data_IF_377188646734
#
_entry.id   IF_377188646734
#
_cell.length_a   1.000
_cell.length_b   1.000
_cell.length_c   1.000
_cell.angle_alpha   90.00
_cell.angle_beta   90.00
_cell.angle_gamma   90.00
#
_symmetry.space_group_name_H-M   'P 1'
#
loop_
_entity.id
_entity.type
_entity.pdbx_description
1 polymer ?
#
# COMPACT_ATOMS: atom_id res chain seq x y z
N UNK A 1 20.35 -14.01 13.39
CA UNK A 1 20.20 -12.52 13.52
C UNK A 1 21.27 -11.37 13.66
N UNK A 2 21.69 -10.55 13.19
CA UNK A 2 23.08 -9.53 14.04
C UNK A 2 22.09 -8.01 13.41
N UNK A 3 22.11 -7.29 14.37
CA UNK A 3 21.62 -5.85 13.22
C UNK A 3 23.20 -5.07 12.49
N UNK A 4 23.84 -5.24 13.11
CA UNK A 4 25.06 -4.75 12.06
C UNK A 4 26.20 -5.88 11.26
N UNK A 5 25.33 -7.19 11.30
CA UNK A 5 26.03 -7.98 10.54
C UNK A 5 27.49 -8.60 10.77
N UNK A 6 28.16 -7.94 11.97
CA UNK A 6 29.71 -8.26 11.94
C UNK A 6 29.97 -8.73 13.56
N UNK A 7 28.92 -9.90 13.84
CA UNK A 7 29.46 -10.25 14.77
C UNK A 7 29.87 -11.48 14.41
N UNK A 8 31.43 -11.91 14.83
CA UNK A 8 32.24 -12.74 14.91
C UNK A 8 31.80 -14.41 15.12
N UNK A 9 31.49 -14.46 15.83
CA UNK A 9 30.77 -15.80 16.34
C UNK A 9 29.49 -16.04 15.63
N UNK A 10 28.91 -14.94 14.80
CA UNK A 10 27.55 -15.48 13.92
C UNK A 10 28.49 -15.67 12.55
N UNK A 11 28.98 -14.74 12.68
CA UNK A 11 29.90 -15.64 10.64
C UNK A 11 30.45 -16.64 10.71
N UNK A 12 31.34 -17.17 12.22
CA UNK A 12 31.54 -18.40 12.30
C UNK A 12 30.84 -19.36 11.84
N UNK A 13 29.60 -19.25 12.86
CA UNK A 13 28.48 -20.58 12.57
C UNK A 13 27.89 -20.62 11.26
N UNK A 14 27.71 -19.20 10.49
CA UNK A 14 27.20 -19.24 8.83
C UNK A 14 27.99 -20.27 7.99
N UNK A 15 29.54 -19.80 8.42
CA UNK A 15 30.66 -20.64 7.61
C UNK A 15 30.97 -22.26 7.68
N UNK A 16 30.42 -22.43 9.62
CA UNK A 16 30.46 -23.93 9.95
C UNK A 16 28.81 -24.26 9.12
N UNK A 17 27.56 -23.73 9.02
CA UNK A 17 26.75 -24.23 8.52
C UNK A 17 27.08 -24.68 7.08
N UNK A 18 27.54 -23.33 6.31
CA UNK A 18 27.59 -23.36 4.58
C UNK A 18 28.61 -25.15 4.49
N UNK A 19 29.57 -25.22 5.45
CA UNK A 19 30.57 -26.58 5.26
C UNK A 19 29.72 -27.63 5.67
N UNK A 20 28.35 -27.36 5.78
CA UNK A 20 28.15 -28.33 6.81
C UNK A 20 26.39 -29.05 5.36
N UNK A 21 26.90 -27.60 4.71
CA UNK A 21 25.46 -28.29 3.32
C UNK A 21 24.24 -27.60 4.17
N UNK A 22 24.30 -26.74 5.26
CA UNK A 22 23.04 -26.33 6.15
C UNK A 22 22.60 -24.75 5.28
N UNK A 23 21.70 -24.69 4.90
CA UNK A 23 21.03 -23.87 4.13
C UNK A 23 20.45 -22.46 5.48
N UNK A 24 21.42 -21.03 5.02
CA UNK A 24 21.71 -19.98 5.99
C UNK A 24 20.55 -18.60 5.69
N UNK A 25 19.66 -18.39 6.48
CA UNK A 25 18.94 -17.03 6.05
C UNK A 25 19.68 -16.24 7.61
N UNK A 26 19.92 -14.68 7.23
CA UNK A 26 20.11 -14.02 7.94
C UNK A 26 19.39 -12.61 7.98
N UNK A 27 18.93 -12.69 9.15
CA UNK A 27 18.28 -10.96 8.86
C UNK A 27 19.24 -10.06 9.41
N UNK A 28 19.81 -8.85 8.66
CA UNK A 28 20.40 -7.48 9.09
C UNK A 28 20.09 -6.70 9.03
N UNK A 29 20.65 -5.45 9.92
CA UNK A 29 19.91 -4.26 9.52
C UNK A 29 21.03 -3.57 8.10
N UNK A 30 20.20 -2.37 7.46
CA UNK A 30 20.62 -2.01 6.30
C UNK A 30 22.03 -1.54 6.27
N UNK A 31 22.60 -1.70 5.08
CA UNK A 31 23.75 -1.44 4.83
C UNK A 31 24.54 -3.01 4.09
N UNK A 32 25.57 -3.04 3.59
CA UNK A 32 26.93 -3.98 3.48
C UNK A 32 27.35 -4.58 4.64
N UNK A 33 26.89 -5.91 4.54
CA UNK A 33 27.96 -6.13 5.85
C UNK A 33 28.43 -7.43 5.72
N UNK A 34 29.56 -8.20 6.13
CA UNK A 34 30.23 -9.70 6.38
C UNK A 34 28.91 -11.15 6.24
N UNK A 35 28.40 -10.73 7.12
CA UNK A 35 26.65 -11.57 7.37
C UNK A 35 25.73 -11.73 6.30
N UNK A 36 25.83 -10.47 5.43
CA UNK A 36 24.90 -10.42 4.41
C UNK A 36 25.27 -10.94 3.00
N UNK A 37 27.19 -10.76 3.32
CA UNK A 37 27.73 -11.49 1.56
C UNK A 37 27.98 -12.76 2.06
N UNK A 38 27.77 -13.74 3.52
CA UNK A 38 28.40 -14.98 3.69
C UNK A 38 27.20 -16.09 3.64
N UNK A 39 25.96 -15.34 4.03
CA UNK A 39 24.64 -16.16 4.07
C UNK A 39 23.76 -15.76 2.79
N UNK A 40 23.41 -17.40 2.57
CA UNK A 40 22.67 -18.04 1.31
C UNK A 40 21.41 -17.15 1.15
N UNK A 41 20.55 -17.02 2.38
CA UNK A 41 19.22 -15.95 2.18
C UNK A 41 19.80 -14.42 2.95
N UNK A 42 18.86 -13.54 2.76
CA UNK A 42 19.18 -12.51 3.29
C UNK A 42 18.09 -11.45 3.39
N UNK A 43 17.52 -11.47 3.98
CA UNK A 43 16.20 -10.37 4.81
C UNK A 43 16.90 -8.78 6.04
N UNK A 44 17.21 -8.01 4.61
CA UNK A 44 17.56 -6.34 5.12
C UNK A 44 16.48 -5.70 5.97
N UNK A 45 16.53 -5.56 7.10
CA UNK A 45 15.57 -4.45 8.05
C UNK A 45 15.67 -3.18 8.13
N UNK A 46 15.00 -2.45 7.23
CA UNK A 46 15.27 -0.84 6.96
C UNK A 46 14.92 0.16 7.56
N UNK A 47 15.70 0.04 9.05
CA UNK A 47 14.92 0.81 10.05
C UNK A 47 16.61 1.89 10.27
N UNK A 48 15.65 2.92 11.15
CA UNK A 48 17.01 4.26 11.02
C UNK A 48 18.12 4.02 12.64
N UNK A 49 17.50 3.02 13.38
CA UNK A 49 18.44 3.01 14.44
C UNK A 49 18.44 1.47 15.23
N UNK A 50 19.48 0.94 15.85
CA UNK A 50 19.71 -0.11 15.95
C UNK A 50 18.01 -0.55 17.00
N UNK A 51 17.42 -0.25 17.80
CA UNK A 51 16.50 -0.45 18.09
C UNK A 51 15.03 -1.10 17.63
N UNK A 52 14.82 -0.24 16.58
CA UNK A 52 13.84 -0.35 15.75
C UNK A 52 14.12 -1.75 14.90
N UNK A 53 15.31 -1.87 14.56
CA UNK A 53 16.11 -2.88 13.65
C UNK A 53 15.52 -4.13 14.88
N UNK A 54 15.96 -4.41 15.67
CA UNK A 54 15.48 -5.41 16.46
C UNK A 54 14.62 -5.75 16.99
N UNK A 55 13.42 -4.91 16.98
CA UNK A 55 11.67 -4.91 16.99
C UNK A 55 11.10 -5.91 15.64
N UNK A 56 11.90 -4.98 14.54
CA UNK A 56 11.52 -5.45 13.40
C UNK A 56 11.99 -6.89 13.21
N UNK A 57 13.32 -7.36 13.16
CA UNK A 57 14.01 -8.70 13.28
C UNK A 57 12.68 -9.65 14.00
N UNK A 58 12.61 -9.09 15.32
CA UNK A 58 12.01 -9.66 16.42
C UNK A 58 10.44 -10.20 15.28
N UNK A 59 9.67 -9.54 14.87
CA UNK A 59 8.52 -9.64 13.81
C UNK A 59 8.77 -10.64 13.28
N UNK A 60 10.29 -10.23 12.22
CA UNK A 60 10.36 -11.11 11.10
C UNK A 60 10.22 -12.23 11.69
N UNK A 61 11.06 -12.49 13.23
CA UNK A 61 10.90 -14.12 13.71
C UNK A 61 10.19 -14.59 13.45
N UNK A 62 9.35 -14.18 14.14
CA UNK A 62 8.13 -14.55 14.72
C UNK A 62 7.16 -14.86 13.57
N UNK A 63 6.90 -14.26 12.89
CA UNK A 63 6.14 -14.65 11.20
C UNK A 63 6.59 -15.68 10.70
N UNK A 64 8.55 -16.30 10.49
CA UNK A 64 8.55 -16.68 9.93
C UNK A 64 8.86 -17.92 10.99
N UNK A 65 8.62 -18.01 11.92
CA UNK A 65 8.31 -19.03 12.97
C UNK A 65 6.89 -19.86 12.91
N UNK A 66 6.07 -18.62 12.74
CA UNK A 66 4.34 -19.26 12.52
C UNK A 66 4.46 -19.95 11.05
N UNK A 67 4.95 -19.37 10.22
CA UNK A 67 4.97 -20.04 8.68
C UNK A 67 5.65 -21.49 8.43
N UNK A 68 6.65 -21.45 9.33
CA UNK A 68 6.95 -22.84 9.86
C UNK A 68 6.19 -23.94 10.46
N UNK A 69 5.89 -23.59 11.31
CA UNK A 69 4.77 -24.12 11.93
C UNK A 69 3.50 -24.94 11.31
N UNK A 70 2.86 -24.08 10.26
CA UNK A 70 2.10 -24.38 9.67
C UNK A 70 2.30 -24.92 8.65
N UNK A 71 3.29 -24.97 7.74
CA UNK A 71 3.93 -25.73 7.09
C UNK A 71 4.05 -27.05 7.64
N UNK A 72 4.59 -27.39 8.91
CA UNK A 72 4.43 -28.80 9.29
C UNK A 72 3.72 -29.40 9.40
N UNK A 73 2.77 -28.41 10.27
CA UNK A 73 1.25 -29.25 10.11
C UNK A 73 0.20 -29.08 8.82
N UNK A 74 0.81 -29.12 7.83
CA UNK A 74 0.09 -29.51 6.57
C UNK A 74 -0.32 -28.31 5.92
N UNK A 75 -0.86 -27.51 6.70
CA UNK A 75 -1.17 -25.97 6.08
C UNK A 75 0.27 -24.90 5.52
N UNK A 76 -0.72 -24.99 4.08
CA UNK A 76 0.76 -24.12 3.30
C UNK A 76 0.23 -22.51 2.95
N UNK A 77 -1.09 -22.11 3.73
CA UNK A 77 -1.51 -21.16 3.45
C UNK A 77 -0.65 -19.57 3.56
N UNK A 78 0.16 -19.87 3.84
CA UNK A 78 0.79 -18.74 4.45
C UNK A 78 2.17 -18.58 3.35
N UNK A 79 2.30 -19.86 2.37
CA UNK A 79 3.05 -19.46 1.10
C UNK A 79 2.53 -18.80 0.20
N UNK A 80 0.96 -19.25 0.07
CA UNK A 80 0.01 -18.48 -0.94
C UNK A 80 0.36 -16.76 -0.70
N UNK A 81 -0.01 -15.87 -2.09
CA UNK A 81 -0.05 -14.69 -1.44
C UNK A 81 -1.54 -14.25 -1.31
N UNK A 82 -1.24 -13.57 -0.07
CA UNK A 82 -2.86 -13.11 1.18
C UNK A 82 -4.28 -12.98 -0.39
N UNK A 83 -5.12 -13.94 0.16
CA UNK A 83 -6.24 -13.86 -0.45
C UNK A 83 -6.47 -12.63 -1.94
N UNK A 84 -6.83 -12.46 -2.62
CA UNK A 84 -6.80 -11.67 -3.70
C UNK A 84 -5.30 -11.50 -4.05
N UNK A 85 -4.22 -11.90 -4.15
CA UNK A 85 -2.76 -11.84 -4.79
C UNK A 85 -2.42 -10.43 -4.37
N UNK A 86 -1.48 -9.55 -5.13
CA UNK A 86 -0.84 -8.58 -4.85
C UNK A 86 -1.49 -7.47 -5.39
N UNK A 87 -2.37 -6.91 -4.34
CA UNK A 87 -3.23 -5.78 -4.54
C UNK A 87 -2.60 -4.22 -5.60
N UNK A 88 -1.69 -4.17 -5.32
CA UNK A 88 -1.02 -2.77 -6.56
C UNK A 88 -0.78 -4.07 -8.09
N UNK A 89 -1.50 -3.66 -8.61
CA UNK A 89 -1.50 -4.02 -9.94
C UNK A 89 -1.33 -2.88 -11.59
N UNK A 90 -0.73 -3.37 -12.38
CA UNK A 90 -1.35 -2.96 -13.49
C UNK A 90 -1.95 -2.75 -13.95
N UNK A 91 -2.27 -2.08 -15.01
CA UNK A 91 -3.57 -1.77 -15.71
C UNK A 91 -4.22 -2.70 -16.59
N UNK A 92 -3.23 -3.59 -16.91
CA UNK A 92 -4.16 -5.12 -17.75
C UNK A 92 -4.62 -6.39 -16.89
N UNK A 93 -3.75 -6.51 -15.71
CA UNK A 93 -4.43 -7.37 -14.81
C UNK A 93 -5.48 -6.84 -14.14
N UNK A 94 -5.29 -5.66 -13.76
CA UNK A 94 -6.61 -5.26 -12.97
C UNK A 94 -7.99 -5.21 -14.06
N UNK A 95 -7.94 -4.51 -15.53
CA UNK A 95 -9.31 -5.18 -16.07
C UNK A 95 -9.81 -6.55 -16.00
N UNK A 96 -8.49 -7.61 -16.16
CA UNK A 96 -8.87 -9.01 -16.37
C UNK A 96 -9.84 -9.73 -14.93
N UNK A 97 -9.06 -8.91 -13.92
CA UNK A 97 -10.19 -8.78 -12.57
C UNK A 97 -11.18 -8.39 -12.93
N UNK A 98 -11.38 -7.29 -12.95
CA UNK A 98 -12.95 -6.59 -13.23
C UNK A 98 -13.58 -7.17 -14.35
N UNK A 99 -13.55 -7.65 -14.77
CA UNK A 99 -14.22 -8.95 -15.75
C UNK A 99 -14.73 -9.94 -15.22
N UNK A 100 -14.00 -10.53 -14.41
CA UNK A 100 -14.01 -11.80 -13.34
C UNK A 100 -14.92 -11.28 -12.04
N UNK A 101 -14.94 -10.33 -11.60
CA UNK A 101 -15.49 -9.59 -10.35
C UNK A 101 -17.08 -9.27 -11.19
N UNK A 102 -17.18 -8.19 -12.40
CA UNK A 102 -18.31 -8.81 -13.50
C UNK A 102 -18.90 -9.58 -13.18
N UNK A 103 -18.55 -10.73 -14.12
CA UNK A 103 -19.12 -12.23 -14.13
C UNK A 103 -19.52 -12.68 -12.79
N UNK A 104 -18.78 -12.44 -11.52
CA UNK A 104 -19.37 -13.19 -10.09
C UNK A 104 -20.06 -12.19 -9.94
N UNK A 105 -21.10 -10.87 -10.55
CA UNK A 105 -22.21 -10.20 -10.20
C UNK A 105 -21.73 -9.32 -8.89
N UNK A 106 -20.03 -8.99 -8.47
CA UNK A 106 -19.61 -8.01 -7.93
C UNK A 106 -20.06 -6.65 -8.20
N UNK A 107 -20.22 -6.14 -7.09
CA UNK A 107 -20.45 -4.56 -7.16
C UNK A 107 -18.42 -3.67 -6.96
N UNK A 108 -18.15 -3.51 -7.90
CA UNK A 108 -16.97 -2.34 -8.06
C UNK A 108 -17.07 -0.89 -7.79
N UNK A 109 -16.65 -0.96 -6.65
CA UNK A 109 -16.34 0.67 -6.56
C UNK A 109 -15.12 1.03 -6.83
N UNK A 110 -14.52 2.54 -7.96
CA UNK A 110 -13.52 3.46 -7.58
C UNK A 110 -13.55 4.07 -6.95
N UNK A 111 -12.57 4.58 -6.19
CA UNK A 111 -11.69 5.66 -5.33
C UNK A 111 -10.76 6.02 -6.07
N UNK A 112 -10.54 7.69 -6.31
CA UNK A 112 -8.47 8.23 -6.28
C UNK A 112 -8.12 9.31 -5.72
N UNK A 113 -6.94 9.35 -5.52
CA UNK A 113 -6.24 10.20 -4.54
C UNK A 113 -4.90 10.52 -4.93
N UNK A 114 -4.46 11.68 -3.78
CA UNK A 114 -2.88 11.38 -4.01
C UNK A 114 -2.36 10.19 -2.53
N UNK A 115 -2.90 10.10 -1.71
CA UNK A 115 -2.98 9.23 -0.69
C UNK A 115 -1.08 10.07 0.44
N UNK A 116 -0.61 11.27 -0.46
CA UNK A 116 0.83 11.00 -0.08
C UNK A 116 1.10 10.75 1.46
N UNK A 117 0.75 11.78 2.63
CA UNK A 117 0.98 11.54 4.17
C UNK A 117 -0.60 10.74 4.41
N UNK A 118 -0.69 9.23 4.61
CA UNK A 118 -1.77 8.62 4.95
C UNK A 118 -2.17 9.04 6.39
N UNK A 119 -3.15 9.08 6.50
CA UNK A 119 -3.91 9.43 7.99
C UNK A 119 -5.61 8.98 8.50
N UNK A 120 -5.83 9.02 9.58
CA UNK A 120 -7.01 8.31 9.55
C UNK A 120 -8.33 8.80 8.67
N UNK A 121 -8.14 10.10 8.52
CA UNK A 121 -9.15 10.95 7.51
C UNK A 121 -9.18 9.95 6.19
N UNK A 122 -8.31 9.58 5.41
CA UNK A 122 -7.82 8.89 4.51
C UNK A 122 -8.73 7.26 4.61
N UNK A 123 -7.96 6.78 6.14
CA UNK A 123 -8.33 5.21 6.08
C UNK A 123 -10.02 5.37 6.52
N UNK A 124 -11.03 6.41 7.15
CA UNK A 124 -12.71 6.49 7.17
C UNK A 124 -12.89 6.65 5.52
N UNK A 125 -12.25 7.69 5.28
CA UNK A 125 -13.10 7.81 3.34
C UNK A 125 -12.98 6.49 2.91
N UNK A 126 -11.85 5.62 2.94
CA UNK A 126 -11.33 4.23 1.94
C UNK A 126 -12.91 2.97 2.78
N UNK A 127 -13.02 3.26 4.06
CA UNK A 127 -13.94 2.20 4.49
C UNK A 127 -15.33 2.80 4.09
N UNK A 128 -15.37 3.84 4.01
CA UNK A 128 -16.96 4.55 3.66
C UNK A 128 -17.30 4.31 1.81
N UNK A 129 -16.10 4.25 1.36
CA UNK A 129 -16.33 3.76 -0.15
C UNK A 129 -16.43 2.12 0.34
N UNK A 130 -15.81 1.91 0.53
CA UNK A 130 -16.34 0.00 0.50
C UNK A 130 -17.29 -0.35 0.76
N UNK A 131 -18.17 -0.06 1.40
CA UNK A 131 -19.68 0.31 1.93
C UNK A 131 -20.25 0.12 1.09
N UNK A 132 -20.11 0.98 -0.19
CA UNK A 132 -21.17 1.37 -1.32
C UNK A 132 -20.72 -0.04 -2.31
N UNK A 133 -20.09 -1.32 -2.25
CA UNK A 133 -20.00 -2.31 -3.36
C UNK A 133 -19.21 -3.86 -2.16
N UNK A 134 -18.64 -4.39 -3.16
CA UNK A 134 -17.70 -5.66 -3.02
C UNK A 134 -16.71 -5.80 -2.96
N UNK A 135 -16.08 -4.34 -3.76
CA UNK A 135 -14.54 -4.48 -4.42
C UNK A 135 -14.32 -3.22 -4.21
N UNK A 136 -12.99 -2.47 -3.65
CA UNK A 136 -12.45 -1.40 -3.17
C UNK A 136 -11.30 -1.33 -4.50
N UNK A 137 -11.62 -0.62 -5.91
CA UNK A 137 -10.34 -0.26 -6.47
C UNK A 137 -9.91 1.07 -6.15
N UNK A 138 -8.06 1.53 -5.85
CA UNK A 138 -7.87 2.46 -5.67
C UNK A 138 -6.84 3.04 -6.60
N UNK A 139 -7.61 4.17 -7.34
CA UNK A 139 -6.24 4.85 -8.03
C UNK A 139 -5.78 6.16 -7.23
N UNK A 140 -3.95 5.61 -7.75
CA UNK A 140 -2.98 6.67 -6.60
C UNK A 140 -2.76 7.22 -7.66
N UNK A 141 -2.55 8.93 -7.58
CA UNK A 141 -1.60 9.56 -8.34
C UNK A 141 -0.45 9.77 -8.66
N UNK A 142 0.26 9.56 -9.59
CA UNK A 142 1.39 9.49 -9.68
C UNK A 142 2.21 10.66 -9.47
N UNK A 143 3.52 10.99 -9.17
CA UNK A 143 4.23 11.82 -8.52
C UNK A 143 4.56 13.24 -9.24
N UNK A 144 4.10 13.34 -10.71
CA UNK A 144 3.88 14.22 -11.72
C UNK A 144 2.89 14.97 -11.81
N UNK A 145 1.77 13.96 -11.18
CA UNK A 145 0.30 14.18 -11.24
C UNK A 145 -0.26 14.93 -9.88
N UNK A 146 0.66 14.71 -8.53
CA UNK A 146 0.59 15.24 -7.76
C UNK A 146 1.03 16.60 -7.62
N UNK A 147 2.89 16.91 -8.16
CA UNK A 147 2.92 18.09 -8.12
C UNK A 147 2.28 19.07 -9.33
N UNK A 148 1.52 18.69 -10.39
CA UNK A 148 0.69 20.06 -10.89
C UNK A 148 -0.50 19.96 -10.10
N UNK A 149 -1.13 18.92 -8.93
CA UNK A 149 -2.70 19.46 -8.30
C UNK A 149 -2.18 20.02 -7.00
N UNK A 150 -0.88 19.99 -6.24
CA UNK A 150 -0.47 20.04 -4.79
C UNK A 150 0.79 21.03 -5.21
N UNK A 151 1.05 21.43 -5.98
CA UNK A 151 2.36 22.26 -5.94
C UNK A 151 3.80 21.49 -6.05
N UNK A 152 5.04 22.19 -6.15
CA UNK A 152 6.49 21.54 -6.68
C UNK A 152 7.11 20.66 -5.12
N UNK A 153 6.76 21.29 -3.84
CA UNK A 153 6.90 20.57 -2.86
C UNK A 153 5.95 19.30 -2.42
N UNK A 154 5.13 18.83 -3.23
CA UNK A 154 4.46 17.46 -3.15
C UNK A 154 4.78 16.48 -4.23
N UNK A 155 5.11 14.49 -4.24
CA UNK A 155 4.32 14.34 -3.10
C UNK A 155 5.82 14.43 -2.46
N UNK A 156 5.19 13.89 -1.04
CA UNK A 156 6.42 13.87 0.08
C UNK A 156 6.83 12.68 0.55
N UNK A 157 5.91 11.44 -0.14
CA UNK A 157 5.71 10.28 0.25
C UNK A 157 6.18 9.93 -1.52
N UNK A 158 6.88 8.77 -2.53
CA UNK A 158 6.81 8.66 -3.48
C UNK A 158 5.88 7.92 -4.14
N UNK A 159 4.90 7.63 -5.33
CA UNK A 159 4.39 6.86 -6.04
C UNK A 159 4.69 5.32 -5.52
N UNK A 160 5.63 5.00 -5.33
CA UNK A 160 5.98 3.43 -4.90
C UNK A 160 4.88 2.90 -3.95
N UNK A 161 6.10 3.92 -2.76
CA UNK A 161 5.32 3.57 -1.05
C UNK A 161 4.16 4.33 -0.61
N UNK A 162 3.76 5.15 -1.74
CA UNK A 162 2.35 5.41 -1.50
C UNK A 162 0.87 4.36 -2.22
N UNK A 163 1.36 3.51 -3.39
CA UNK A 163 1.29 2.01 -3.42
C UNK A 163 0.96 1.26 -2.53
N UNK A 164 2.18 0.83 -2.46
CA UNK A 164 1.88 0.10 -0.62
C UNK A 164 1.49 0.51 0.29
N UNK A 165 1.40 1.50 0.44
CA UNK A 165 0.81 1.37 1.88
C UNK A 165 -0.93 1.84 1.66
N UNK A 166 -1.32 2.14 0.52
CA UNK A 166 -2.94 1.91 0.44
C UNK A 166 -3.36 0.86 0.12
N UNK A 167 -2.45 -0.32 -0.22
CA UNK A 167 -2.62 -1.46 -0.31
C UNK A 167 -2.51 -2.50 0.41
N UNK A 168 -1.98 -2.05 1.75
CA UNK A 168 -1.68 -2.42 2.75
C UNK A 168 -2.78 -2.37 4.16
N UNK A 169 -3.67 -1.42 2.94
CA UNK A 169 -4.99 -1.71 3.60
C UNK A 169 -6.43 -2.54 3.56
N UNK A 170 -6.68 -3.40 4.75
CA UNK A 170 -7.48 -4.60 4.51
C UNK A 170 -8.94 -3.89 3.81
N UNK A 171 -9.48 -2.98 3.73
CA UNK A 171 -10.20 -2.60 2.70
C UNK A 171 -10.62 -2.38 1.70
N UNK A 172 -9.10 -2.35 1.14
CA UNK A 172 -8.78 -2.17 -0.34
C UNK A 172 -8.60 -3.63 -0.88
N UNK A 173 -9.27 -4.03 -1.79
CA UNK A 173 -9.11 -5.01 -2.91
C UNK A 173 -8.08 -4.89 -4.05
N UNK A 174 -7.96 -3.82 -4.48
CA UNK A 174 -6.90 -3.29 -5.65
C UNK A 174 -6.44 -1.53 -5.58
N UNK A 175 -5.11 -1.73 -6.10
CA UNK A 175 -4.63 -0.03 -6.25
C UNK A 175 -3.96 -0.42 -7.83
N UNK A 176 -4.01 0.66 -8.24
CA UNK A 176 -3.27 1.02 -9.34
C UNK A 176 -2.66 2.49 -9.69
N UNK A 177 -1.81 2.82 -10.11
CA UNK A 177 -1.27 4.03 -10.66
C UNK A 177 -1.83 4.71 -11.70
N UNK A 178 -1.94 6.12 -11.50
CA UNK A 178 -2.33 6.81 -12.81
C UNK A 178 -1.67 8.16 -12.89
N UNK A 179 -1.29 8.87 -14.17
CA UNK A 179 -0.53 9.69 -14.19
C UNK A 179 -1.86 11.12 -14.82
N UNK A 180 -2.69 10.80 -14.95
CA UNK A 180 -3.78 12.12 -15.02
C UNK A 180 -3.83 12.48 -13.85
N UNK A 181 -4.12 14.31 -14.57
CA UNK A 181 -4.65 14.93 -13.33
C UNK A 181 -6.27 14.99 -12.97
N UNK A 182 -7.04 14.44 -14.00
CA UNK A 182 -8.26 13.95 -13.42
C UNK A 182 -8.51 11.65 -13.68
N UNK A 183 -9.40 11.68 -13.40
CA UNK A 183 -9.38 9.91 -13.32
C UNK A 183 -10.49 9.47 -14.47
N UNK A 184 -10.53 10.33 -15.28
CA UNK A 184 -11.77 9.84 -16.46
C UNK A 184 -11.14 8.63 -16.97
N UNK A 185 -9.99 9.36 -17.69
CA UNK A 185 -9.54 7.92 -18.71
C UNK A 185 -9.52 6.54 -17.59
N UNK A 186 -8.81 6.53 -16.48
CA UNK A 186 -9.03 5.46 -16.02
C UNK A 186 -10.54 5.25 -15.35
N UNK A 187 -11.53 5.97 -14.96
CA UNK A 187 -12.77 5.15 -15.38
C UNK A 187 -13.27 5.00 -16.23
N UNK A 188 -12.80 5.60 -17.88
CA UNK A 188 -13.62 4.88 -19.12
C UNK A 188 -12.74 3.25 -18.85
N UNK A 189 -11.58 3.21 -18.57
CA UNK A 189 -11.00 2.00 -19.20
C UNK A 189 -11.17 1.32 -17.99
N UNK A 190 -11.78 0.68 -16.86
CA UNK A 190 -12.38 -0.04 -15.67
C UNK A 190 -13.72 0.20 -15.49
N UNK A 191 -14.63 1.10 -15.84
CA UNK A 191 -16.00 1.20 -16.10
C UNK A 191 -16.62 0.68 -14.51
N UNK A 192 -15.95 1.39 -13.26
CA UNK A 192 -16.26 1.15 -12.15
C UNK A 192 -18.43 0.87 -11.72
N UNK A 193 -18.88 0.29 -11.03
CA UNK A 193 -20.00 -0.08 -11.13
C UNK A 193 -20.26 1.49 -10.07
N UNK A 194 -19.52 2.25 -9.24
CA UNK A 194 -19.74 2.79 -8.31
C UNK A 194 -18.28 3.87 -8.55
N UNK A 195 -18.13 5.13 -8.25
CA UNK A 195 -17.08 6.27 -8.25
C UNK A 195 -17.52 7.08 -7.42
N UNK A 196 -16.12 7.05 -6.63
CA UNK A 196 -16.98 7.41 -4.93
C UNK A 196 -15.67 8.82 -4.77
N UNK A 197 -16.18 10.03 -4.56
CA UNK A 197 -15.73 11.35 -4.25
C UNK A 197 -15.92 11.50 -2.78
N UNK A 198 -15.03 12.59 -2.33
CA UNK A 198 -15.34 13.25 -0.97
C UNK A 198 -16.55 14.02 -0.93
N UNK A 199 -17.38 14.41 0.06
CA UNK A 199 -18.46 15.16 0.01
C UNK A 199 -17.94 16.76 0.12
N UNK A 200 -16.45 17.03 0.44
CA UNK A 200 -16.09 18.20 -0.40
C UNK A 200 -16.40 18.40 -1.99
N UNK A 201 -16.84 17.91 -2.61
CA UNK A 201 -17.67 17.27 -4.09
C UNK A 201 -18.86 17.73 -3.94
N UNK A 202 -19.61 17.92 -2.77
CA UNK A 202 -21.24 17.63 -3.17
C UNK A 202 -21.44 19.01 -3.62
N UNK A 203 -22.36 19.46 -4.25
CA UNK A 203 -22.81 20.37 -4.86
C UNK A 203 -21.76 21.10 -5.94
N UNK A 204 -20.76 20.61 -6.03
CA UNK A 204 -20.07 21.27 -7.20
C UNK A 204 -20.35 20.25 -8.11
N UNK A 205 -19.74 20.88 -9.67
CA UNK A 205 -19.77 20.13 -10.88
C UNK A 205 -18.71 19.05 -10.92
N UNK A 206 -19.09 17.73 -10.94
CA UNK A 206 -17.80 16.67 -11.40
C UNK A 206 -17.68 16.34 -12.80
N UNK A 207 -16.94 16.64 -13.05
CA UNK A 207 -16.17 16.76 -14.44
C UNK A 207 -16.01 15.01 -14.88
N UNK A 208 -16.05 13.84 -13.63
CA UNK A 208 -16.51 12.59 -14.02
C UNK A 208 -17.58 11.89 -14.25
N UNK A 209 -18.83 12.99 -13.87
CA UNK A 209 -20.57 12.22 -13.92
C UNK A 209 -20.38 12.00 -15.02
N UNK A 210 -20.50 12.71 -16.33
CA UNK A 210 -20.93 12.15 -17.26
C UNK A 210 -20.51 10.69 -18.10
N UNK A 211 -19.16 10.70 -18.01
CA UNK A 211 -18.34 9.52 -18.20
C UNK A 211 -19.23 8.12 -17.49
N UNK A 212 -18.84 8.40 -16.05
CA UNK A 212 -19.57 7.05 -15.02
C UNK A 212 -21.05 6.75 -15.37
N UNK A 213 -22.15 7.86 -15.40
CA UNK A 213 -23.28 7.78 -15.77
C UNK A 213 -23.29 7.27 -17.52
N UNK A 214 -22.76 7.42 -17.95
CA UNK A 214 -22.12 6.52 -19.49
C UNK A 214 -22.27 5.28 -19.89
N UNK A 215 -21.63 4.71 -18.90
CA UNK A 215 -21.35 3.26 -18.82
C UNK A 215 -22.52 3.01 -17.89
N UNK A 216 -23.65 3.30 -17.19
CA UNK A 216 -24.51 2.85 -16.62
C UNK A 216 -24.04 2.85 -14.83
N UNK A 217 -22.84 3.12 -14.30
CA UNK A 217 -22.54 3.58 -13.32
C UNK A 217 -23.04 4.37 -12.41
N UNK A 218 -22.20 4.69 -11.23
CA UNK A 218 -22.88 6.18 -10.12
C UNK A 218 -21.79 6.45 -9.28
N UNK A 219 -22.23 8.28 -9.32
CA UNK A 219 -21.23 8.60 -8.21
C UNK A 219 -21.73 8.88 -7.21
N UNK A 220 -21.02 8.11 -5.75
CA UNK A 220 -21.22 8.72 -4.48
C UNK A 220 -20.42 9.48 -3.80
N UNK A 221 -21.09 9.63 -2.42
CA UNK A 221 -19.92 10.53 -1.68
C UNK A 221 -19.31 10.13 -0.23
N UNK A 222 -18.30 10.40 -0.37
CA UNK A 222 -17.91 9.51 0.91
C UNK A 222 -17.91 11.00 2.62
N UNK A 223 -18.09 10.35 3.86
CA UNK A 223 -17.94 11.69 4.73
C UNK A 223 -16.58 12.24 4.79
N UNK A 224 -16.80 13.40 5.08
CA UNK A 224 -15.13 14.36 5.72
C UNK A 224 -15.30 13.75 6.79
N UNK A 225 -14.10 13.59 7.36
CA UNK A 225 -13.70 13.60 8.87
C UNK A 225 -12.77 15.10 9.14
N UNK A 226 -14.08 15.69 9.78
CA UNK A 226 -13.14 17.22 10.04
C UNK A 226 -12.01 16.84 10.84
N UNK A 227 -10.97 17.93 11.10
CA UNK A 227 -9.61 18.37 11.45
C UNK A 227 -8.72 17.09 11.05
N UNK A 228 -8.60 16.05 9.84
CA UNK A 228 -7.96 15.27 9.59
C UNK A 228 -7.70 15.52 7.98
N UNK A 229 -6.55 16.51 7.37
CA UNK A 229 -6.16 16.75 6.28
C UNK A 229 -4.49 16.61 6.39
N UNK A 230 -3.80 16.54 4.93
CA UNK A 230 -2.50 16.04 4.80
C UNK A 230 -1.54 17.64 5.05
N UNK A 231 -2.48 18.57 4.68
CA UNK A 231 -2.17 20.17 4.79
C UNK A 231 -1.96 20.21 6.47
N UNK A 232 -2.67 20.16 6.99
CA UNK A 232 -2.32 20.03 8.72
C UNK A 232 -2.01 19.74 9.19
N UNK A 233 -1.82 18.11 9.16
CA UNK A 233 -0.31 16.97 9.50
C UNK A 233 1.05 18.12 9.03
N UNK A 234 1.12 18.14 7.79
CA UNK A 234 2.44 19.31 7.51
C UNK A 234 2.43 20.20 8.25
N UNK A 235 2.02 21.24 8.31
CA UNK A 235 1.74 22.43 9.26
C UNK A 235 1.99 22.14 10.81
N UNK A 236 1.42 21.09 11.26
CA UNK A 236 1.98 20.40 12.43
C UNK A 236 3.07 20.07 12.65
N UNK A 237 3.71 19.39 11.62
CA UNK A 237 5.18 19.12 11.39
C UNK A 237 6.25 20.22 11.37
N UNK A 238 6.01 21.42 10.94
CA UNK A 238 6.46 22.11 10.30
C UNK A 238 6.81 23.57 11.86
N UNK A 239 5.50 22.72 12.47
CA UNK A 239 5.28 24.07 14.00
C UNK A 239 4.31 25.53 13.69
N UNK A 240 3.74 25.12 12.85
CA UNK A 240 3.02 25.94 12.27
C UNK A 240 1.53 25.95 12.75
N UNK A 241 0.94 27.05 13.61
CA UNK A 241 -0.72 26.43 13.80
C UNK A 241 -1.57 26.31 12.42
N UNK A 242 -2.86 24.84 13.01
CA UNK A 242 -3.61 24.65 12.34
C UNK A 242 -4.48 26.00 11.37
N UNK A 243 -4.62 26.06 10.33
CA UNK A 243 -5.93 26.73 9.67
C UNK A 243 -6.96 26.64 10.78
N UNK A 244 -7.72 27.83 11.53
CA UNK A 244 -9.15 27.68 11.83
C UNK A 244 -9.86 28.19 10.89
N UNK A 245 -10.61 27.88 10.20
CA UNK A 245 -11.40 28.59 9.46
C UNK A 245 -12.73 29.18 10.28
#
# INVERSE_FOLDING_TARGET
ISTSGRSENILRAVETAAGLGVTTLALVGPGTSPLAASAEHVLVVPAPSVPRIQELQLVAEHALCECVEEILAGDRSCLEPPPGGRKVLEWSPLLARRDAWRKEGHTVVWTNGCFDLLHGGHLASLRAARAFGDVLVVGVNGDESVRRLKGAGRPIVCAAQRLELVAGLDVVDAVVLFEEDTPIRSLERLQPDVHCKGADWQGRAIPERETVEGYGGRVAFTPLVEGLSTTDLIRRIEGRAPVTD
#
